data_IF_140156654698
#
_entry.id   IF_140156654698
#
_cell.length_a   1.000
_cell.length_b   1.000
_cell.length_c   1.000
_cell.angle_alpha   90.00
_cell.angle_beta   90.00
_cell.angle_gamma   90.00
#
_symmetry.space_group_name_H-M   'P 1'
#
loop_
_entity.id
_entity.type
_entity.pdbx_description
1 polymer ?
#
# COMPACT_ATOMS: atom_id res chain seq x y z
N UNK A 1 -29.17 -8.70 5.02
CA UNK A 1 -28.42 -9.20 3.74
C UNK A 1 -27.28 -7.78 4.15
N UNK A 2 -26.17 -8.27 4.25
CA UNK A 2 -25.27 -7.47 4.39
C UNK A 2 -24.39 -7.65 2.73
N UNK A 3 -24.33 -6.28 2.51
CA UNK A 3 -23.98 -5.75 0.82
C UNK A 3 -22.77 -4.96 1.23
N UNK A 4 -21.50 -5.17 0.11
CA UNK A 4 -20.44 -5.29 0.24
C UNK A 4 -19.68 -4.65 -1.08
N UNK A 5 -18.53 -3.84 -1.39
CA UNK A 5 -17.92 -3.56 -2.72
C UNK A 5 -16.28 -4.59 -2.76
N UNK A 6 -16.51 -5.34 -3.65
CA UNK A 6 -14.99 -5.13 -4.00
C UNK A 6 -14.62 -4.47 -5.30
N UNK A 7 -13.27 -4.20 -4.79
CA UNK A 7 -12.08 -2.53 -5.22
C UNK A 7 -10.74 -3.10 -5.23
N UNK A 8 -10.33 -2.48 -5.69
CA UNK A 8 -8.38 -2.95 -5.84
C UNK A 8 -7.88 -1.26 -5.94
N UNK A 9 -7.01 -1.24 -5.98
CA UNK A 9 -5.60 0.18 -6.43
C UNK A 9 -4.76 -0.81 -6.54
N UNK A 10 -4.30 -0.63 -7.75
CA UNK A 10 -3.17 -1.24 -8.51
C UNK A 10 -3.46 -2.59 -8.00
N UNK A 11 -4.10 -3.40 -7.93
CA UNK A 11 -4.94 -5.15 -7.93
C UNK A 11 -4.70 -5.42 -6.41
N UNK A 12 -4.04 -4.58 -5.45
CA UNK A 12 -4.32 -5.11 -4.11
C UNK A 12 -5.79 -4.54 -4.14
N UNK A 13 -6.38 -5.67 -3.76
CA UNK A 13 -7.94 -5.80 -3.42
C UNK A 13 -8.61 -5.91 -2.44
N UNK A 14 -9.59 -5.19 -1.91
CA UNK A 14 -10.44 -5.14 -1.00
C UNK A 14 -12.10 -5.16 -0.68
N UNK A 15 -12.50 -6.06 0.30
CA UNK A 15 -13.89 -6.31 0.55
C UNK A 15 -14.17 -5.29 1.31
N UNK A 16 -14.86 -3.84 0.87
CA UNK A 16 -15.39 -2.62 1.26
C UNK A 16 -16.72 -2.64 2.12
N UNK A 17 -17.42 -2.52 3.16
CA UNK A 17 -18.52 -2.49 3.76
C UNK A 17 -19.00 -1.15 4.55
N UNK A 18 -20.09 -0.65 4.35
CA UNK A 18 -20.47 0.55 4.36
C UNK A 18 -21.34 0.44 5.69
N UNK A 19 -20.99 0.81 6.99
CA UNK A 19 -21.29 0.86 8.27
C UNK A 19 -20.84 2.16 8.93
N UNK A 20 -21.61 3.57 8.21
CA UNK A 20 -21.74 4.75 8.75
C UNK A 20 -22.07 4.77 10.22
N UNK A 21 -22.35 4.09 11.09
CA UNK A 21 -23.21 4.18 12.03
C UNK A 21 -22.23 2.81 13.03
N UNK A 22 -21.23 1.99 12.24
CA UNK A 22 -20.40 1.07 13.76
C UNK A 22 -21.49 0.10 13.99
N UNK A 23 -22.62 -0.48 13.15
CA UNK A 23 -23.56 -1.38 13.75
C UNK A 23 -22.95 -2.43 13.74
N UNK A 24 -22.14 -2.91 12.73
CA UNK A 24 -21.84 -4.45 12.02
C UNK A 24 -20.46 -4.74 13.03
N UNK A 25 -20.86 -5.83 12.93
CA UNK A 25 -19.41 -6.13 14.01
C UNK A 25 -19.10 -7.30 13.24
N UNK A 26 -17.95 -8.35 12.91
CA UNK A 26 -16.69 -8.86 12.25
C UNK A 26 -16.02 -9.44 12.91
N UNK A 27 -15.98 -10.70 13.18
CA UNK A 27 -15.12 -11.35 13.85
C UNK A 27 -13.67 -11.67 12.85
N UNK A 28 -12.71 -11.60 13.67
CA UNK A 28 -11.42 -12.11 12.44
C UNK A 28 -11.71 -13.49 11.56
N UNK A 29 -12.17 -14.29 12.31
CA UNK A 29 -12.95 -15.77 11.60
C UNK A 29 -13.65 -15.52 9.93
N UNK A 30 -14.70 -14.58 10.38
CA UNK A 30 -15.51 -14.28 9.56
C UNK A 30 -14.78 -13.19 8.18
N UNK A 31 -14.21 -12.25 8.89
CA UNK A 31 -13.03 -11.46 8.16
C UNK A 31 -11.96 -12.31 7.29
N UNK A 32 -11.35 -13.08 7.69
CA UNK A 32 -10.61 -14.76 6.85
C UNK A 32 -11.52 -15.27 6.17
N UNK A 33 -12.85 -15.92 6.51
CA UNK A 33 -13.57 -16.19 5.47
C UNK A 33 -14.14 -15.77 3.97
N UNK A 34 -14.42 -14.23 4.66
CA UNK A 34 -14.61 -13.15 3.24
C UNK A 34 -13.71 -13.13 2.42
N UNK A 35 -12.22 -12.90 2.78
CA UNK A 35 -11.05 -12.53 1.95
C UNK A 35 -10.36 -14.29 1.58
N UNK A 36 -11.20 -15.31 2.12
CA UNK A 36 -9.95 -16.51 1.18
C UNK A 36 -10.51 -15.96 -0.15
N UNK A 37 -9.33 -16.72 -0.65
CA UNK A 37 -9.15 -16.90 -2.62
C UNK A 37 -10.17 -18.10 -3.05
N UNK A 38 -10.56 -18.93 -2.14
CA UNK A 38 -10.58 -20.42 -2.67
C UNK A 38 -12.17 -20.36 -2.25
N UNK A 39 -12.41 -20.07 -1.25
CA UNK A 39 -14.06 -20.04 -0.62
C UNK A 39 -14.77 -18.89 -0.32
N UNK A 40 -14.37 -17.42 -0.37
CA UNK A 40 -14.53 -16.39 0.21
C UNK A 40 -14.85 -15.45 -1.11
N UNK A 41 -15.07 -14.13 -0.98
CA UNK A 41 -14.98 -13.41 -1.70
C UNK A 41 -13.57 -13.23 -2.31
N UNK A 42 -12.82 -13.29 -1.68
CA UNK A 42 -11.43 -13.43 -1.99
C UNK A 42 -10.67 -11.92 -2.55
N UNK A 43 -9.86 -11.55 -1.24
CA UNK A 43 -9.21 -10.25 -0.62
C UNK A 43 -7.70 -9.94 -0.18
N UNK A 44 -7.24 -9.15 -0.35
CA UNK A 44 -5.97 -9.16 0.46
C UNK A 44 -6.24 -8.19 1.62
N UNK A 45 -7.41 -7.61 1.75
CA UNK A 45 -8.38 -6.44 3.12
C UNK A 45 -9.57 -6.64 3.16
N UNK A 46 -9.81 -6.76 4.32
CA UNK A 46 -11.44 -5.86 4.77
C UNK A 46 -11.19 -4.84 5.41
N UNK A 47 -12.46 -3.76 4.64
CA UNK A 47 -12.86 -2.64 4.89
C UNK A 47 -13.96 -1.94 5.42
N UNK A 48 -14.02 -1.94 6.50
CA UNK A 48 -15.03 -1.23 7.03
C UNK A 48 -15.05 0.33 7.06
N UNK A 49 -16.37 0.89 6.82
CA UNK A 49 -16.09 2.47 6.30
C UNK A 49 -16.94 2.93 7.33
N UNK A 50 -17.07 3.18 8.37
CA UNK A 50 -17.50 3.93 9.75
C UNK A 50 -17.74 5.71 9.70
N UNK A 51 -18.23 6.51 10.55
CA UNK A 51 -17.64 7.79 10.86
C UNK A 51 -17.69 7.36 12.51
N UNK A 52 -16.97 7.78 13.17
CA UNK A 52 -16.35 8.55 14.19
C UNK A 52 -16.22 10.18 14.34
N UNK A 53 -16.89 10.81 15.30
CA UNK A 53 -16.55 11.70 16.06
C UNK A 53 -17.26 12.70 14.87
N UNK A 54 -18.30 12.20 13.87
CA UNK A 54 -18.55 12.99 12.21
C UNK A 54 -17.50 12.85 11.67
N UNK A 55 -16.44 11.87 11.45
CA UNK A 55 -15.20 12.32 10.41
C UNK A 55 -15.08 10.91 9.56
N UNK A 56 -14.67 10.21 8.52
CA UNK A 56 -14.72 9.09 7.97
C UNK A 56 -13.42 8.13 8.75
N UNK A 57 -13.73 7.42 9.22
CA UNK A 57 -12.54 6.48 9.73
C UNK A 57 -12.48 4.95 8.77
N UNK A 58 -11.03 4.49 8.37
CA UNK A 58 -11.27 3.48 7.91
C UNK A 58 -10.64 2.71 8.81
N UNK A 59 -11.98 1.27 8.81
CA UNK A 59 -11.37 0.54 9.65
C UNK A 59 -10.68 -1.38 8.89
N UNK A 60 -9.57 -0.55 8.78
CA UNK A 60 -8.66 -2.12 8.16
C UNK A 60 -8.13 -3.30 8.75
N UNK A 61 -8.89 -4.02 8.05
CA UNK A 61 -8.33 -5.81 8.71
C UNK A 61 -7.60 -6.12 7.61
N UNK A 62 -6.17 -6.60 7.96
CA UNK A 62 -6.00 -7.56 6.96
C UNK A 62 -6.60 -9.18 6.56
N UNK A 63 -6.55 -9.66 5.49
CA UNK A 63 -7.23 -11.04 5.20
C UNK A 63 -7.50 -11.94 6.22
N UNK A 64 -6.19 -12.30 6.81
CA UNK A 64 -6.18 -13.18 7.99
C UNK A 64 -7.19 -12.41 9.60
N UNK A 65 -7.76 -11.81 9.31
CA UNK A 65 -8.95 -10.99 10.24
C UNK A 65 -7.95 -10.02 11.46
N UNK A 66 -6.41 -9.87 11.25
CA UNK A 66 -5.87 -9.49 12.49
C UNK A 66 -6.09 -7.65 12.22
N UNK A 67 -6.13 -6.70 12.90
CA UNK A 67 -6.00 -5.23 12.64
C UNK A 67 -4.91 -5.05 12.15
N UNK A 68 -5.29 -3.98 10.73
CA UNK A 68 -3.73 -3.15 10.79
C UNK A 68 -4.02 -1.68 10.76
N UNK A 69 -3.10 -0.86 10.26
CA UNK A 69 -3.25 0.56 11.63
C UNK A 69 -3.58 1.29 9.24
N UNK A 70 -3.18 1.23 8.45
CA UNK A 70 -3.36 2.05 7.14
C UNK A 70 -2.75 1.49 6.04
N UNK A 71 -3.78 0.82 4.78
CA UNK A 71 -3.38 0.75 3.64
C UNK A 71 -3.41 1.77 2.61
N UNK A 72 -2.44 2.38 1.94
CA UNK A 72 -2.60 3.38 0.63
C UNK A 72 -3.20 3.26 -0.35
N UNK A 73 -3.19 1.93 -0.73
CA UNK A 73 -4.01 1.04 -1.63
C UNK A 73 -5.47 1.79 -1.02
N UNK A 74 -6.07 0.90 0.18
CA UNK A 74 -7.00 0.79 0.96
C UNK A 74 -7.81 2.29 1.12
N UNK A 75 -6.93 2.81 1.31
CA UNK A 75 -7.69 4.67 1.74
C UNK A 75 -8.24 5.14 0.26
N UNK A 76 -7.45 4.71 -0.94
CA UNK A 76 -7.56 5.14 -2.04
C UNK A 76 -8.92 4.50 -2.78
N UNK A 77 -9.50 3.37 -2.49
CA UNK A 77 -10.61 2.45 -2.73
C UNK A 77 -11.87 3.11 -1.92
N UNK A 78 -11.71 3.49 -0.45
CA UNK A 78 -12.74 3.64 -0.02
C UNK A 78 -12.71 4.99 -0.18
N UNK A 79 -11.97 6.06 -0.65
CA UNK A 79 -12.71 7.61 -1.07
C UNK A 79 -13.54 7.17 -2.03
N UNK A 80 -12.61 6.38 -3.27
CA UNK A 80 -13.37 6.62 -4.39
C UNK A 80 -14.66 5.84 -4.08
N UNK A 81 -15.14 4.47 -3.26
CA UNK A 81 -16.50 4.23 -2.99
C UNK A 81 -17.35 5.54 -2.02
N UNK A 82 -16.39 6.78 -1.54
CA UNK A 82 -17.61 7.67 -0.72
C UNK A 82 -17.89 8.94 -2.23
N UNK A 83 -17.20 8.67 -2.54
CA UNK A 83 -17.22 9.34 -3.82
C UNK A 83 -18.50 9.36 -4.65
N UNK A 84 -17.87 8.00 -5.36
CA UNK A 84 -19.22 7.26 -6.40
C UNK A 84 -20.40 6.96 -6.14
N UNK A 85 -20.59 6.87 -4.49
CA UNK A 85 -22.05 6.43 -4.05
C UNK A 85 -22.83 8.24 -2.96
N UNK A 86 -21.86 9.18 -3.69
CA UNK A 86 -22.55 10.40 -3.04
C UNK A 86 -22.09 10.39 -1.58
N UNK A 87 -21.35 9.65 -0.46
CA UNK A 87 -21.31 9.99 0.87
C UNK A 87 -20.20 10.96 1.40
N UNK A 88 -19.62 11.51 0.16
CA UNK A 88 -18.30 12.72 0.27
C UNK A 88 -18.03 13.29 -1.33
N UNK A 89 -18.19 14.63 -0.94
CA UNK A 89 -18.14 15.53 -2.70
C UNK A 89 -16.86 14.82 -3.15
N UNK A 90 -15.67 15.27 -4.26
CA UNK A 90 -14.53 15.14 -4.43
C UNK A 90 -14.27 16.38 -4.19
N UNK A 91 -12.72 16.54 -4.01
CA UNK A 91 -12.49 17.69 -3.92
C UNK A 91 -10.72 17.22 -2.52
N UNK A 92 -10.65 17.72 -1.75
CA UNK A 92 -9.52 18.09 -0.56
C UNK A 92 -10.10 17.36 0.88
N UNK A 93 -10.82 16.34 0.99
CA UNK A 93 -10.83 16.13 2.34
C UNK A 93 -9.96 14.87 3.07
N UNK A 94 -10.08 14.84 4.36
CA UNK A 94 -9.51 13.85 5.37
C UNK A 94 -10.04 12.43 5.80
N UNK A 95 -9.44 11.32 6.01
CA UNK A 95 -9.93 10.17 6.38
C UNK A 95 -8.77 9.56 7.69
N UNK A 96 -9.66 9.23 8.71
CA UNK A 96 -9.00 9.10 9.87
C UNK A 96 -8.62 7.47 9.81
N UNK A 97 -7.49 7.18 10.54
CA UNK A 97 -7.33 5.66 10.21
C UNK A 97 -6.18 5.75 11.97
N UNK A 98 -6.11 4.21 11.71
CA UNK A 98 -5.40 3.70 13.21
C UNK A 98 -4.10 4.50 13.09
N UNK A 99 -3.26 4.68 11.91
CA UNK A 99 -1.98 5.69 11.80
C UNK A 99 -2.11 6.82 11.50
N UNK A 100 -3.38 7.71 12.41
CA UNK A 100 -3.86 9.07 12.52
C UNK A 100 -4.37 9.44 11.11
N UNK A 101 -4.94 10.94 10.73
CA UNK A 101 -5.37 11.08 10.19
C UNK A 101 -4.70 11.26 8.72
N UNK A 102 -4.94 11.13 7.49
CA UNK A 102 -4.53 11.23 6.04
C UNK A 102 -5.70 12.04 4.76
N UNK A 103 -5.13 13.05 4.84
CA UNK A 103 -5.34 13.86 3.47
C UNK A 103 -5.45 13.20 2.15
N UNK A 104 -6.61 13.55 1.43
CA UNK A 104 -6.36 13.12 -0.03
C UNK A 104 -7.42 13.88 -0.91
N UNK A 105 -6.37 13.87 -2.36
CA UNK A 105 -7.11 14.75 -3.37
C UNK A 105 -8.03 13.58 -3.78
N UNK A 106 -9.30 14.11 -4.16
CA UNK A 106 -10.21 12.99 -4.77
C UNK A 106 -10.91 13.80 -5.46
N UNK A 107 -10.26 13.37 -7.23
CA UNK A 107 -11.32 14.01 -8.65
C UNK A 107 -12.31 13.03 -8.30
N UNK A 108 -13.13 13.52 -9.46
CA UNK A 108 -14.50 13.07 -9.96
C UNK A 108 -14.28 11.69 -10.66
N UNK A 109 -13.23 12.09 -11.07
CA UNK A 109 -12.49 11.13 -12.36
C UNK A 109 -10.75 10.90 -11.99
N UNK A 110 -10.72 9.94 -12.44
CA UNK A 110 -8.90 9.65 -12.43
C UNK A 110 -8.30 9.34 -11.03
N UNK A 111 -7.07 9.55 -11.12
CA UNK A 111 -6.27 8.90 -9.76
C UNK A 111 -6.40 9.49 -8.86
N UNK A 112 -6.45 9.29 -7.41
CA UNK A 112 -6.48 10.16 -6.52
C UNK A 112 -5.16 10.00 -5.62
N UNK A 113 -4.92 11.63 -5.13
CA UNK A 113 -3.42 11.30 -4.62
C UNK A 113 -3.55 11.00 -2.57
N UNK A 114 -2.83 10.62 -1.73
CA UNK A 114 -2.79 10.29 -0.94
C UNK A 114 -1.67 10.95 0.09
N UNK A 115 -1.46 11.73 0.92
CA UNK A 115 -0.33 11.93 1.75
C UNK A 115 -0.57 10.64 2.59
N UNK A 116 1.15 10.30 2.63
CA UNK A 116 1.80 9.03 3.06
C UNK A 116 2.47 9.45 4.26
N UNK A 117 3.05 10.60 4.69
CA UNK A 117 3.39 11.07 5.71
C UNK A 117 5.02 11.18 5.31
N UNK A 118 5.93 11.51 6.64
CA UNK A 118 7.15 11.70 5.80
C UNK A 118 7.99 10.20 5.90
N UNK A 119 8.91 10.15 4.92
CA UNK A 119 9.71 10.04 4.42
C UNK A 119 11.39 9.58 4.64
N UNK A 120 12.36 9.00 5.38
CA UNK A 120 13.53 8.65 5.52
C UNK A 120 14.59 8.14 5.47
N UNK A 121 15.70 8.12 5.27
CA UNK A 121 16.56 7.26 5.24
C UNK A 121 17.16 7.01 6.40
N UNK A 122 17.30 5.84 6.73
CA UNK A 122 17.55 5.71 7.77
C UNK A 122 19.44 5.56 7.54
N UNK A 123 20.49 5.79 8.23
CA UNK A 123 22.03 6.07 7.73
C UNK A 123 22.36 4.42 8.13
N UNK A 124 23.13 4.12 7.22
CA UNK A 124 23.98 2.70 7.67
C UNK A 124 23.94 1.49 6.32
N UNK A 125 24.98 0.91 6.07
CA UNK A 125 24.99 0.02 4.89
C UNK A 125 24.38 -1.20 5.21
N UNK A 126 23.34 -1.57 4.40
CA UNK A 126 22.76 -2.99 4.27
C UNK A 126 22.43 -3.49 2.67
N UNK A 127 22.86 -5.12 3.43
CA UNK A 127 23.02 -5.97 2.20
C UNK A 127 21.69 -6.53 2.21
N UNK A 128 21.32 -6.86 0.71
CA UNK A 128 20.05 -7.90 0.78
C UNK A 128 20.65 -8.87 -0.45
N UNK A 129 20.47 -10.74 0.28
CA UNK A 129 20.54 -11.40 -0.64
C UNK A 129 19.69 -12.51 -1.27
N UNK A 130 19.46 -12.40 -2.49
CA UNK A 130 18.54 -13.21 -2.89
C UNK A 130 18.43 -13.80 -4.05
N UNK A 131 18.10 -15.35 -4.60
CA UNK A 131 18.58 -15.73 -5.54
C UNK A 131 20.22 -15.79 -6.02
N UNK A 132 21.22 -16.58 -4.89
CA UNK A 132 22.65 -16.16 -4.90
C UNK A 132 23.05 -15.03 -5.74
N UNK A 133 22.41 -13.76 -5.30
CA UNK A 133 23.03 -12.52 -5.70
C UNK A 133 22.93 -11.83 -4.08
N UNK A 134 23.56 -11.21 -4.28
CA UNK A 134 24.14 -10.02 -2.85
C UNK A 134 24.20 -8.55 -3.24
N UNK A 135 23.65 -7.62 -3.20
CA UNK A 135 23.16 -6.54 -3.30
C UNK A 135 23.14 -5.18 -2.30
N UNK A 136 24.23 -3.77 -2.47
CA UNK A 136 23.86 -3.10 -1.71
C UNK A 136 22.45 -2.44 -1.46
N UNK A 137 21.61 -2.31 -0.48
CA UNK A 137 20.01 -1.41 -0.15
C UNK A 137 20.32 -0.65 0.66
N UNK A 138 19.50 0.63 0.56
CA UNK A 138 19.04 2.02 1.25
C UNK A 138 18.02 1.25 2.27
N UNK A 139 18.34 1.87 3.69
CA UNK A 139 17.43 1.58 4.38
C UNK A 139 16.57 3.00 4.64
N UNK A 140 15.10 2.52 4.30
CA UNK A 140 14.04 3.58 4.23
C UNK A 140 12.83 3.21 5.58
N UNK A 141 12.58 4.41 5.75
CA UNK A 141 11.54 4.20 7.06
C UNK A 141 10.45 5.20 6.57
N UNK A 142 8.80 4.48 6.36
CA UNK A 142 7.75 5.20 6.31
C UNK A 142 6.77 5.16 7.39
N UNK A 143 7.53 5.08 8.36
CA UNK A 143 6.69 4.42 9.63
C UNK A 143 7.01 2.56 9.96
N UNK A 144 7.09 2.33 8.92
CA UNK A 144 7.51 1.17 8.79
C UNK A 144 8.80 0.14 7.63
N UNK A 145 9.79 -0.26 8.59
CA UNK A 145 11.08 -0.47 7.30
C UNK A 145 10.53 -0.82 6.11
N UNK A 146 11.58 -0.49 5.19
CA UNK A 146 12.26 -0.77 3.95
C UNK A 146 13.58 -0.92 3.60
N UNK A 147 13.55 -2.08 3.25
CA UNK A 147 14.79 -2.27 2.04
C UNK A 147 14.94 -1.93 0.59
N UNK A 148 15.47 -1.21 0.08
CA UNK A 148 14.92 -1.07 -1.46
C UNK A 148 16.47 -0.71 -2.05
N UNK A 149 16.75 -1.77 -3.12
CA UNK A 149 17.99 -2.63 -3.75
C UNK A 149 17.51 -1.96 -5.36
N UNK A 150 18.12 -1.43 -5.98
CA UNK A 150 18.33 -1.77 -7.67
C UNK A 150 19.04 -2.62 -8.36
N UNK A 151 18.90 -3.31 -9.11
CA UNK A 151 19.27 -3.67 -9.96
C UNK A 151 19.45 -3.32 -11.59
N UNK A 152 20.45 -3.81 -12.32
CA UNK A 152 19.86 -3.76 -13.64
C UNK A 152 19.29 -4.89 -14.21
N UNK A 153 18.73 -5.80 -13.69
CA UNK A 153 17.92 -6.20 -14.38
C UNK A 153 17.17 -7.69 -13.17
N UNK A 154 15.73 -7.41 -13.57
CA UNK A 154 14.84 -8.09 -12.53
C UNK A 154 14.98 -10.01 -12.45
N UNK A 155 15.43 -10.26 -13.62
CA UNK A 155 16.06 -11.46 -13.75
C UNK A 155 16.47 -12.00 -12.25
N UNK A 156 17.63 -11.44 -12.41
CA UNK A 156 18.13 -11.61 -11.10
C UNK A 156 17.84 -12.32 -9.80
N UNK A 157 17.05 -11.50 -9.28
CA UNK A 157 15.95 -11.67 -8.10
C UNK A 157 15.19 -12.66 -8.09
N UNK A 158 15.02 -13.38 -9.37
CA UNK A 158 14.46 -14.47 -9.49
C UNK A 158 12.82 -15.10 -8.82
N UNK A 159 12.17 -15.88 -8.39
CA UNK A 159 11.06 -16.04 -7.79
C UNK A 159 11.31 -15.87 -6.12
N UNK A 160 10.21 -14.32 -5.60
CA UNK A 160 10.45 -13.59 -4.56
C UNK A 160 9.30 -14.34 -3.61
N UNK A 161 9.24 -16.13 -3.50
CA UNK A 161 8.64 -17.38 -2.46
C UNK A 161 8.77 -17.29 -1.19
N UNK A 162 9.94 -16.72 -1.13
CA UNK A 162 10.74 -16.75 0.23
C UNK A 162 10.94 -15.40 0.41
N UNK A 163 11.41 -14.94 2.06
CA UNK A 163 11.64 -13.50 2.07
C UNK A 163 13.15 -13.83 1.91
N UNK A 164 14.11 -12.67 1.11
CA UNK A 164 15.50 -12.70 0.89
C UNK A 164 16.01 -12.23 2.26
N UNK A 165 17.16 -12.69 2.38
CA UNK A 165 18.35 -12.16 3.53
C UNK A 165 18.56 -10.63 3.58
N UNK A 166 18.11 -10.37 4.87
CA UNK A 166 18.78 -8.49 4.74
C UNK A 166 19.80 -8.49 6.09
N UNK A 167 21.21 -8.13 5.80
CA UNK A 167 22.10 -7.96 6.47
C UNK A 167 21.95 -5.82 6.81
N UNK A 168 22.96 -5.85 7.93
CA UNK A 168 22.59 -6.49 9.16
C UNK A 168 21.24 -7.04 9.68
N UNK A 169 20.94 -8.34 10.27
CA UNK A 169 19.42 -8.77 10.62
C UNK A 169 19.15 -7.45 12.01
N UNK A 170 20.27 -6.97 12.56
CA UNK A 170 19.42 -6.45 14.18
C UNK A 170 18.84 -5.07 13.49
N UNK A 171 18.61 -4.25 12.27
CA UNK A 171 18.20 -3.71 12.11
C UNK A 171 17.25 -3.82 12.12
N UNK A 172 16.33 -5.32 11.44
CA UNK A 172 14.81 -5.62 10.95
C UNK A 172 14.51 -6.56 12.57
N UNK A 173 14.51 -6.25 13.80
CA UNK A 173 14.15 -7.26 14.52
C UNK A 173 12.58 -7.86 14.45
N UNK A 174 11.43 -7.12 13.69
CA UNK A 174 10.33 -7.57 13.39
C UNK A 174 10.26 -7.98 11.72
N UNK A 175 11.28 -8.18 11.44
CA UNK A 175 11.33 -8.28 9.85
C UNK A 175 11.01 -6.54 8.93
N UNK A 176 11.10 -6.80 7.13
CA UNK A 176 11.19 -6.05 6.86
C UNK A 176 10.42 -6.09 5.36
N UNK A 177 10.19 -4.94 4.78
CA UNK A 177 9.99 -5.04 3.45
C UNK A 177 10.80 -4.47 2.66
N UNK A 178 10.78 -5.35 1.10
CA UNK A 178 11.88 -5.51 0.78
C UNK A 178 11.83 -5.28 -1.09
N UNK A 179 11.92 -3.98 -1.45
CA UNK A 179 11.79 -3.61 -2.69
C UNK A 179 13.06 -3.82 -3.61
N UNK A 180 12.73 -4.38 -4.69
CA UNK A 180 13.64 -4.54 -5.87
C UNK A 180 13.20 -3.60 -7.29
N UNK A 181 14.05 -2.76 -7.56
CA UNK A 181 13.82 -1.18 -8.06
C UNK A 181 14.63 -1.70 -9.69
N UNK A 182 14.30 -1.10 -10.60
CA UNK A 182 15.01 -1.40 -11.88
C UNK A 182 14.66 0.12 -12.55
N UNK A 183 16.04 0.95 -13.15
CA UNK A 183 15.29 2.40 -13.95
C UNK A 183 15.02 1.94 -15.51
N UNK A 184 14.41 2.93 -15.59
CA UNK A 184 13.70 2.20 -17.23
C UNK A 184 14.36 3.30 -18.07
N UNK A 185 14.63 3.31 -19.18
CA UNK A 185 14.49 4.31 -20.41
C UNK A 185 14.15 5.87 -20.56
N UNK A 186 12.79 5.24 -20.20
CA UNK A 186 12.24 6.50 -20.04
C UNK A 186 11.96 7.19 -19.04
N UNK A 187 13.10 6.92 -17.74
CA UNK A 187 12.94 7.76 -16.55
C UNK A 187 11.91 7.58 -15.26
N UNK A 188 11.40 6.53 -15.63
CA UNK A 188 10.51 5.72 -14.88
C UNK A 188 11.48 4.51 -14.37
N UNK A 189 10.11 4.22 -12.88
CA UNK A 189 11.04 2.77 -12.47
C UNK A 189 10.01 1.88 -12.56
N UNK A 190 10.58 0.38 -12.56
CA UNK A 190 10.10 -1.02 -12.39
C UNK A 190 10.44 -1.51 -11.21
N UNK A 191 9.58 -1.80 -10.17
CA UNK A 191 9.53 -2.23 -8.76
C UNK A 191 8.82 -3.63 -9.01
N UNK A 192 9.89 -4.26 -8.00
CA UNK A 192 8.59 -5.35 -7.26
C UNK A 192 9.12 -5.72 -5.45
N UNK A 193 8.00 -6.01 -4.91
CA UNK A 193 8.29 -6.08 -3.45
C UNK A 193 7.93 -7.52 -2.39
N UNK A 194 8.31 -7.76 -2.12
CA UNK A 194 8.38 -8.74 -0.75
C UNK A 194 7.98 -7.78 0.50
N UNK A 195 6.49 -7.92 0.55
CA UNK A 195 6.15 -7.68 1.84
C UNK A 195 6.31 -8.45 3.30
N UNK A 196 6.21 -8.12 4.35
CA UNK A 196 7.12 -8.14 5.38
C UNK A 196 5.75 -9.50 6.42
N UNK A 197 5.89 -10.74 6.37
CA UNK A 197 5.05 -11.64 7.05
C UNK A 197 3.85 -11.94 5.54
N UNK A 198 3.93 -11.41 4.16
CA UNK A 198 3.12 -11.77 3.41
C UNK A 198 3.48 -12.54 2.06
N UNK A 199 4.65 -12.18 1.67
CA UNK A 199 5.55 -12.37 0.42
C UNK A 199 5.45 -11.40 -0.49
N UNK A 200 5.58 -12.03 -1.88
CA UNK A 200 5.76 -10.84 -3.33
C UNK A 200 4.03 -10.65 -3.31
N UNK A 201 3.96 -9.46 -3.35
CA UNK A 201 2.47 -8.96 -3.53
C UNK A 201 2.78 -8.12 -4.93
N UNK A 202 1.29 -7.77 -5.28
CA UNK A 202 1.29 -6.94 -6.95
C UNK A 202 2.03 -5.30 -6.43
N UNK A 203 1.21 -4.59 -5.40
CA UNK A 203 1.49 -3.41 -5.21
C UNK A 203 2.33 -3.03 -2.97
N UNK A 204 2.78 -2.00 -2.87
CA UNK A 204 2.62 -1.87 -1.96
C UNK A 204 2.84 -0.15 -1.66
N UNK A 205 2.17 0.50 -1.05
CA UNK A 205 1.97 1.86 -1.21
C UNK A 205 3.02 2.66 -0.44
N UNK A 206 3.61 2.26 1.20
CA UNK A 206 4.78 2.30 2.10
C UNK A 206 6.12 2.04 0.98
N UNK A 207 5.33 1.22 0.12
CA UNK A 207 7.45 0.82 -0.14
C UNK A 207 7.34 1.56 -1.46
N UNK A 208 6.47 1.81 -2.19
CA UNK A 208 6.59 2.91 -3.52
C UNK A 208 7.01 4.04 -3.05
N UNK A 209 6.73 4.59 -1.63
CA UNK A 209 7.22 6.05 -1.77
C UNK A 209 8.53 6.07 -0.92
N UNK A 210 8.66 4.54 -0.27
CA UNK A 210 10.18 4.14 -0.04
C UNK A 210 11.51 3.81 -1.40
N UNK A 211 10.77 3.75 -2.33
CA UNK A 211 11.65 3.67 -3.55
C UNK A 211 11.75 4.81 -4.22
N UNK A 212 10.57 6.17 -4.41
CA UNK A 212 10.89 7.22 -4.37
C UNK A 212 12.36 8.21 -4.11
N UNK A 213 12.48 7.96 -2.15
CA UNK A 213 13.39 8.08 -1.63
C UNK A 213 14.66 7.76 -2.43
N UNK A 214 14.91 6.77 -2.61
CA UNK A 214 16.18 6.07 -2.88
C UNK A 214 16.32 6.05 -3.82
N UNK A 215 15.85 6.42 -5.06
CA UNK A 215 15.64 6.62 -5.96
C UNK A 215 16.27 8.08 -6.47
N UNK A 216 16.15 9.14 -5.48
CA UNK A 216 16.70 9.80 -5.13
C UNK A 216 18.04 10.23 -4.69
N UNK A 217 18.15 9.56 -3.95
CA UNK A 217 19.54 9.52 -3.21
C UNK A 217 20.26 9.17 -4.01
N UNK A 218 20.77 7.43 -4.72
CA UNK A 218 20.84 7.16 -5.79
C UNK A 218 21.23 8.33 -7.19
N UNK A 219 20.29 8.59 -7.64
CA UNK A 219 20.63 9.69 -8.84
C UNK A 219 20.97 10.96 -7.86
N UNK A 220 21.59 11.23 -6.96
CA UNK A 220 22.01 12.45 -6.18
C UNK A 220 20.66 13.80 -6.88
N UNK A 221 19.36 13.19 -6.49
CA UNK A 221 18.15 14.53 -6.58
C UNK A 221 18.05 15.14 -5.77
N UNK A 222 17.87 16.40 -5.73
CA UNK A 222 17.36 17.15 -4.60
C UNK A 222 15.77 17.28 -4.34
N UNK A 223 14.99 17.51 -3.54
CA UNK A 223 13.67 17.65 -2.85
C UNK A 223 13.15 19.16 -3.33
N UNK A 224 12.07 19.69 -3.97
CA UNK A 224 11.02 18.39 -4.27
C UNK A 224 11.01 17.55 -5.48
N UNK A 225 10.87 16.67 -5.68
CA UNK A 225 11.06 15.22 -6.89
C UNK A 225 9.68 14.78 -6.88
N UNK A 226 9.68 14.20 -7.86
CA UNK A 226 8.61 13.33 -8.60
C UNK A 226 9.10 11.75 -9.32
N UNK A 227 8.33 11.35 -9.34
CA UNK A 227 9.01 9.53 -9.38
C UNK A 227 7.46 8.72 -10.01
N UNK A 228 7.83 8.70 -11.41
CA UNK A 228 7.12 7.08 -11.71
C UNK A 228 7.21 5.86 -11.71
N UNK A 229 6.45 5.01 -10.85
CA UNK A 229 6.75 3.86 -10.14
C UNK A 229 6.17 3.05 -10.68
N UNK A 230 6.21 1.22 -11.50
CA UNK A 230 5.60 0.66 -12.02
C UNK A 230 5.96 -0.76 -11.19
N UNK A 231 5.03 -1.07 -10.08
CA UNK A 231 5.43 -2.50 -9.66
C UNK A 231 3.74 -3.33 -10.25
N UNK A 232 3.96 -4.65 -10.63
CA UNK A 232 3.18 -5.36 -11.09
C UNK A 232 2.22 -4.84 -11.31
N UNK A 233 1.23 -4.66 -9.95
CA UNK A 233 -0.47 -4.07 -9.94
C UNK A 233 -0.73 -2.47 -10.90
N UNK A 234 0.49 -2.10 -11.22
CA UNK A 234 0.16 -1.06 -12.08
C UNK A 234 0.66 0.08 -11.74
N UNK A 235 0.89 1.55 -12.63
CA UNK A 235 1.64 2.71 -12.65
C UNK A 235 0.70 3.57 -11.35
N UNK A 236 2.05 3.57 -10.24
CA UNK A 236 1.84 4.68 -9.43
C UNK A 236 2.68 6.07 -10.22
N UNK A 237 2.45 7.57 -9.08
CA UNK A 237 3.20 8.23 -8.95
C UNK A 237 3.50 9.04 -7.45
N UNK A 238 4.74 9.20 -7.42
CA UNK A 238 5.00 9.67 -5.93
C UNK A 238 5.95 10.76 -5.94
N UNK A 239 5.39 11.99 -5.31
CA UNK A 239 5.75 13.26 -5.31
C UNK A 239 6.32 13.75 -3.51
N UNK A 240 7.28 13.81 -3.68
CA UNK A 240 8.01 14.02 -2.56
C UNK A 240 8.23 15.57 -1.89
N UNK A 241 8.08 16.24 -1.34
CA UNK A 241 7.98 17.47 -1.14
C UNK A 241 9.55 18.08 -0.13
N UNK A 242 9.80 19.17 -0.47
CA UNK A 242 11.12 20.01 0.50
C UNK A 242 11.04 19.45 1.92
N UNK A 243 10.11 18.86 2.58
CA UNK A 243 10.04 18.63 4.17
C UNK A 243 10.29 17.15 4.23
N UNK A 244 10.04 16.44 2.58
CA UNK A 244 10.09 15.12 2.94
C UNK A 244 8.67 14.60 3.11
N UNK A 245 7.72 14.87 2.81
CA UNK A 245 6.77 14.56 2.85
C UNK A 245 6.41 13.71 1.77
N UNK A 246 6.00 12.36 1.58
CA UNK A 246 5.37 11.86 0.33
C UNK A 246 4.02 12.19 0.11
N UNK A 247 3.35 12.06 -1.12
CA UNK A 247 2.41 12.10 -1.76
C UNK A 247 2.51 11.36 -2.59
N UNK A 248 1.40 9.75 -2.79
CA UNK A 248 1.37 8.83 -3.45
C UNK A 248 -0.27 9.10 -4.41
N UNK A 249 0.00 8.92 -5.39
CA UNK A 249 -1.27 9.17 -6.62
C UNK A 249 -1.16 7.83 -7.28
N UNK A 250 -2.64 7.31 -7.29
CA UNK A 250 -3.17 6.28 -8.41
C UNK A 250 -4.11 5.97 -8.40
N UNK A 251 -4.71 4.81 -8.88
CA UNK A 251 -5.46 4.79 -9.83
C UNK A 251 -6.53 3.83 -8.16
N UNK A 252 -8.14 3.89 -8.38
CA UNK A 252 -8.72 3.33 -7.37
C UNK A 252 -10.30 2.64 -8.34
N UNK A 253 -10.30 1.26 -8.22
CA UNK A 253 -11.56 0.85 -8.89
C UNK A 253 -12.35 0.41 -7.86
N UNK A 254 -13.86 0.38 -8.51
CA UNK A 254 -14.98 -0.87 -7.94
C UNK A 254 -14.89 -1.21 -8.89
N UNK A 255 -15.24 -2.77 -8.82
CA UNK A 255 -15.30 -3.79 -9.31
C UNK A 255 -16.74 -4.90 -9.50
N UNK A 256 -17.52 -4.48 -8.31
CA UNK A 256 -18.57 -5.24 -7.86
C UNK A 256 -19.51 -5.22 -6.66
N UNK A 257 -20.70 -5.30 -6.65
CA UNK A 257 -21.17 -5.86 -5.54
C UNK A 257 -21.14 -7.26 -5.21
N UNK A 258 -21.38 -7.42 -4.17
CA UNK A 258 -21.15 -8.58 -3.35
C UNK A 258 -21.64 -8.61 -2.28
N UNK A 259 -22.49 -10.03 -1.81
CA UNK A 259 -23.49 -10.35 -0.72
C UNK A 259 -22.38 -11.47 0.30
N UNK A 260 -22.57 -10.65 1.45
CA UNK A 260 -21.83 -11.06 2.55
C UNK A 260 -22.55 -12.53 3.07
N UNK A 261 -23.75 -12.14 3.55
CA UNK A 261 -24.20 -12.90 4.84
C UNK A 261 -23.76 -14.93 4.65
N UNK A 262 -23.55 -15.45 2.99
CA UNK A 262 -23.19 -16.68 3.31
C UNK A 262 -21.70 -17.16 3.65
N UNK A 263 -20.88 -16.07 3.96
CA UNK A 263 -19.48 -16.27 4.54
C UNK A 263 -19.40 -15.83 5.94
N UNK A 264 -20.78 -15.33 6.93
CA UNK A 264 -20.56 -14.99 8.67
C UNK A 264 -21.07 -16.10 9.25
#
# INVERSE_FOLDING_TARGET
MIKATYGHGTHNDFVLVFDEADQLKFTPEQVKRICDRKAGVGSDGFIKIVKKDGQWFMDYLNADGSVAEMCGNGIRVMARYLTQNNHQGSGIYAINTRDGRKFLSVPDDGDIAVNMGQVSQILGEIKVSVNGNTFRGFNIDMGNPHAVVFVDDMSLIGELKTQPIVEPASEYPDGVNIEFVKFLENGELQMRVHERGVGETQSCGTGTCAVALAASIEKRKSLPIKWVINPPGGRLMVEIDGHSNATLTGPAVLVKEVELDKYL
#
